data_IF_129585875508
#
_entry.id   IF_129585875508
#
_cell.length_a   1.000
_cell.length_b   1.000
_cell.length_c   1.000
_cell.angle_alpha   90.00
_cell.angle_beta   90.00
_cell.angle_gamma   90.00
#
_symmetry.space_group_name_H-M   'P 1'
#
loop_
_entity.id
_entity.type
_entity.pdbx_description
1 polymer ?
#
# COMPACT_ATOMS: atom_id res chain seq x y z
N UNK A 1 -15.90 23.85 10.93
CA UNK A 1 -15.62 23.02 10.38
C UNK A 1 -14.60 21.95 11.47
N UNK A 2 -14.59 20.55 11.49
CA UNK A 2 -14.02 19.55 12.00
C UNK A 2 -12.29 19.65 11.34
N UNK A 3 -11.64 19.36 11.97
CA UNK A 3 -10.12 19.29 11.68
C UNK A 3 -9.87 17.95 10.79
N UNK A 4 -9.22 17.75 9.89
CA UNK A 4 -8.72 16.42 9.35
C UNK A 4 -8.34 15.33 10.82
N UNK A 5 -7.62 15.65 11.77
CA UNK A 5 -7.16 14.97 13.23
C UNK A 5 -8.39 14.35 13.70
N UNK A 6 -9.23 15.46 13.90
CA UNK A 6 -10.58 14.96 14.94
C UNK A 6 -11.90 14.24 13.99
N UNK A 7 -11.78 14.24 12.74
CA UNK A 7 -12.70 13.17 12.10
C UNK A 7 -11.61 11.98 11.61
N UNK A 8 -10.34 12.18 12.07
CA UNK A 8 -9.40 10.92 11.32
C UNK A 8 -9.03 9.99 12.62
N UNK A 9 -8.70 10.93 13.69
CA UNK A 9 -7.68 10.21 14.72
C UNK A 9 -6.35 10.93 14.25
N UNK A 10 -6.01 11.47 12.56
CA UNK A 10 -4.77 11.47 12.34
C UNK A 10 -4.39 13.05 11.87
N UNK A 11 -3.54 13.63 11.76
CA UNK A 11 -2.83 14.66 11.68
C UNK A 11 -2.35 14.91 10.29
N UNK A 12 -2.38 13.77 9.67
CA UNK A 12 -1.40 13.33 8.47
C UNK A 12 -2.69 12.87 7.38
N UNK A 13 -1.91 12.95 5.62
CA UNK A 13 -2.71 11.81 5.08
C UNK A 13 -1.57 11.22 4.54
N UNK A 14 -2.03 10.36 3.89
CA UNK A 14 -0.97 8.86 2.83
C UNK A 14 -1.38 8.93 1.34
N UNK A 15 -0.63 8.52 0.69
CA UNK A 15 -1.01 7.95 -0.58
C UNK A 15 -2.04 7.37 -0.60
N UNK A 16 -2.06 6.42 -0.02
CA UNK A 16 -3.42 5.52 0.04
C UNK A 16 -4.09 6.37 1.01
N UNK A 17 -4.11 7.31 1.70
CA UNK A 17 -5.82 8.19 2.14
C UNK A 17 -6.00 9.03 1.05
N UNK A 18 -5.00 9.20 0.52
CA UNK A 18 -5.66 10.28 -0.94
C UNK A 18 -6.57 9.84 -1.97
N UNK A 19 -5.38 8.27 -2.13
CA UNK A 19 -6.56 7.28 -3.43
C UNK A 19 -7.93 6.72 -2.79
N UNK A 20 -7.96 6.45 -1.66
CA UNK A 20 -9.22 6.07 -0.72
C UNK A 20 -10.22 7.01 -1.00
N UNK A 21 -10.03 8.21 -0.85
CA UNK A 21 -10.74 8.97 -0.83
C UNK A 21 -11.11 9.87 -2.66
N UNK A 22 -10.01 9.99 -3.20
CA UNK A 22 -10.36 9.65 -4.84
C UNK A 22 -11.05 8.74 -5.14
N UNK A 23 -11.44 7.54 -5.08
CA UNK A 23 -11.80 6.26 -5.19
C UNK A 23 -13.15 6.46 -5.09
N UNK A 24 -13.38 6.45 -3.69
CA UNK A 24 -14.62 6.71 -3.25
C UNK A 24 -14.72 7.32 -1.82
N UNK A 25 -15.48 8.79 -1.90
CA UNK A 25 -15.09 9.35 -0.42
C UNK A 25 -16.21 8.31 0.58
N UNK A 26 -17.23 8.02 0.47
CA UNK A 26 -18.29 7.31 1.22
C UNK A 26 -17.22 6.17 1.77
N UNK A 27 -16.55 5.49 1.05
CA UNK A 27 -15.14 4.29 1.53
C UNK A 27 -14.18 4.79 2.55
N UNK A 28 -13.75 5.86 1.97
CA UNK A 28 -12.79 6.42 2.94
C UNK A 28 -13.59 6.96 4.26
N UNK A 29 -15.13 7.77 4.03
CA UNK A 29 -15.79 7.92 5.20
C UNK A 29 -15.90 6.74 6.28
N UNK A 30 -16.46 5.77 5.63
CA UNK A 30 -16.83 4.74 6.68
C UNK A 30 -15.06 3.58 7.13
N UNK A 31 -14.35 4.04 6.20
CA UNK A 31 -13.34 3.50 7.25
C UNK A 31 -12.27 4.07 7.51
N UNK A 32 -12.04 5.37 7.51
CA UNK A 32 -11.24 6.19 8.36
C UNK A 32 -11.88 7.24 9.05
N UNK A 33 -13.20 7.94 8.67
CA UNK A 33 -14.34 8.79 9.71
C UNK A 33 -15.09 8.12 10.35
N UNK A 34 -15.08 6.76 10.12
CA UNK A 34 -16.48 5.96 11.51
C UNK A 34 -15.32 4.76 11.96
N UNK A 35 -14.70 4.58 11.33
CA UNK A 35 -13.70 3.09 12.05
C UNK A 35 -14.58 2.03 11.76
N UNK A 36 -15.06 1.83 10.69
CA UNK A 36 -15.61 0.42 9.78
C UNK A 36 -15.06 -0.86 9.99
N UNK A 37 -15.39 -1.30 10.99
CA UNK A 37 -14.39 -2.49 10.46
C UNK A 37 -14.29 -3.32 9.11
N UNK A 38 -13.02 -3.55 8.41
CA UNK A 38 -13.10 -3.92 7.11
C UNK A 38 -12.69 -5.78 7.18
N UNK A 39 -13.49 -6.20 6.01
CA UNK A 39 -13.70 -7.61 6.21
C UNK A 39 -12.11 -7.94 5.24
N UNK A 40 -11.85 -9.04 6.25
CA UNK A 40 -10.15 -9.61 5.65
C UNK A 40 -10.09 -10.59 4.64
N UNK A 41 -9.18 -10.05 3.82
CA UNK A 41 -9.25 -10.80 2.44
C UNK A 41 -7.64 -11.37 2.46
N UNK A 42 -7.40 -12.45 1.42
CA UNK A 42 -6.64 -12.95 1.82
C UNK A 42 -4.81 -12.27 0.24
N UNK A 43 -5.60 -11.11 -0.40
CA UNK A 43 -4.97 -10.97 -1.69
C UNK A 43 -3.95 -9.33 -0.32
N UNK A 44 -4.65 -8.90 0.90
CA UNK A 44 -4.07 -7.95 1.95
C UNK A 44 -3.08 -8.59 2.55
N UNK A 45 -3.59 -9.82 3.29
CA UNK A 45 -2.33 -10.45 4.13
C UNK A 45 -0.78 -11.25 3.32
N UNK A 46 -1.74 -11.77 2.37
CA UNK A 46 -0.66 -12.27 1.32
C UNK A 46 0.55 -11.63 0.62
N UNK A 47 -0.24 -10.12 0.22
CA UNK A 47 0.80 -8.90 0.04
C UNK A 47 1.59 -8.78 1.11
N UNK A 48 1.20 -8.42 2.46
CA UNK A 48 1.38 -8.02 2.98
C UNK A 48 2.45 -8.57 3.48
N UNK A 49 2.86 -10.44 3.12
CA UNK A 49 3.51 -10.72 3.67
C UNK A 49 4.81 -11.16 2.94
N UNK A 50 4.47 -10.96 1.68
CA UNK A 50 5.50 -11.14 0.70
C UNK A 50 6.57 -9.47 0.56
N UNK A 51 5.60 -8.61 1.05
CA UNK A 51 6.53 -7.70 1.08
C UNK A 51 7.09 -7.26 2.46
N UNK A 52 6.69 -7.77 3.86
CA UNK A 52 7.54 -8.39 4.70
C UNK A 52 8.57 -8.84 4.55
N UNK A 53 8.32 -10.00 3.76
CA UNK A 53 9.47 -11.10 3.47
C UNK A 53 10.70 -10.18 2.67
N UNK A 54 10.27 -9.89 1.71
CA UNK A 54 11.40 -9.11 0.92
C UNK A 54 11.96 -7.77 1.54
N UNK A 55 11.44 -7.19 2.44
CA UNK A 55 11.87 -6.45 3.43
C UNK A 55 13.14 -7.14 4.34
N UNK A 56 12.68 -7.88 4.64
CA UNK A 56 13.89 -8.98 6.18
C UNK A 56 14.95 -9.37 5.30
N UNK A 57 14.55 -9.65 3.74
CA UNK A 57 15.91 -10.23 2.69
C UNK A 57 16.67 -9.32 2.36
N UNK A 58 15.94 -8.06 2.13
CA UNK A 58 17.26 -6.96 1.77
C UNK A 58 17.65 -5.78 2.76
N UNK A 59 17.51 -6.57 4.21
CA UNK A 59 17.88 -5.77 5.39
C UNK A 59 18.92 -6.42 5.72
N UNK A 60 19.17 -7.84 5.43
CA UNK A 60 20.44 -8.74 5.18
C UNK A 60 19.76 -10.14 5.64
N UNK A 61 18.51 -10.76 6.08
CA UNK A 61 18.20 -12.09 6.75
C UNK A 61 18.72 -13.38 5.50
N UNK A 62 19.64 -13.79 6.43
CA UNK A 62 20.42 -14.86 5.41
C UNK A 62 19.76 -15.99 5.35
N UNK A 63 18.48 -16.68 5.62
CA UNK A 63 17.58 -17.48 5.35
C UNK A 63 17.39 -17.35 3.72
N UNK A 64 17.27 -18.33 3.59
CA UNK A 64 16.70 -18.59 2.05
C UNK A 64 14.94 -18.27 2.19
N UNK A 65 14.75 -17.43 0.87
CA UNK A 65 13.46 -16.33 0.31
C UNK A 65 12.22 -17.07 0.91
N UNK A 66 12.22 -18.57 0.43
CA UNK A 66 11.17 -19.57 0.87
C UNK A 66 10.82 -19.62 2.65
N UNK A 67 12.16 -19.60 3.41
CA UNK A 67 12.03 -19.66 4.76
C UNK A 67 11.96 -18.36 5.41
N UNK A 68 11.91 -17.39 4.88
CA UNK A 68 11.61 -16.09 5.43
C UNK A 68 9.90 -15.85 4.93
N UNK A 69 9.43 -16.33 3.69
CA UNK A 69 8.15 -15.96 3.72
C UNK A 69 7.39 -17.23 4.56
N UNK A 70 7.61 -18.23 5.11
CA UNK A 70 7.40 -18.94 6.03
C UNK A 70 7.22 -18.86 7.29
N UNK A 71 7.93 -18.02 7.91
CA UNK A 71 8.26 -17.43 8.81
C UNK A 71 6.96 -16.66 9.25
N UNK A 72 7.11 -15.44 8.17
CA UNK A 72 6.33 -14.17 8.38
C UNK A 72 4.93 -14.89 7.78
N UNK A 73 4.61 -15.55 7.12
CA UNK A 73 2.97 -16.40 6.65
C UNK A 73 2.50 -16.79 8.49
N UNK A 74 3.07 -17.32 8.69
CA UNK A 74 2.69 -18.64 9.75
C UNK A 74 2.48 -17.58 11.33
N UNK A 75 4.09 -16.60 11.07
CA UNK A 75 3.28 -15.57 12.10
C UNK A 75 1.79 -14.59 11.95
N UNK A 76 1.86 -14.26 10.73
CA UNK A 76 0.15 -13.66 10.00
C UNK A 76 -0.85 -14.50 10.20
N UNK A 77 -0.80 -15.80 10.30
CA UNK A 77 -2.46 -17.03 10.37
C UNK A 77 -1.86 -17.07 12.36
N UNK A 78 -1.02 -17.16 12.78
CA UNK A 78 -1.30 -17.09 14.25
C UNK A 78 -1.78 -16.19 14.82
N UNK A 79 -1.41 -14.62 13.91
CA UNK A 79 -2.61 -13.71 14.82
C UNK A 79 -3.66 -13.47 14.35
N UNK A 80 -4.17 -14.17 13.10
CA UNK A 80 -5.56 -14.44 13.23
C UNK A 80 -6.26 -15.39 13.81
N UNK A 81 -5.83 -16.06 14.28
CA UNK A 81 -5.65 -17.46 15.15
C UNK A 81 -6.57 -16.78 17.01
N UNK A 82 -5.24 -15.92 16.98
CA UNK A 82 -5.60 -15.27 18.34
C UNK A 82 -6.58 -14.79 18.47
N UNK A 83 -6.91 -13.37 17.32
CA UNK A 83 -7.76 -12.71 17.21
C UNK A 83 -9.63 -13.31 17.15
N UNK A 84 -9.12 -14.93 16.83
CA UNK A 84 -10.40 -15.61 17.27
C UNK A 84 -11.19 -15.76 15.34
N UNK A 85 -10.16 -15.24 14.30
CA UNK A 85 -10.74 -15.24 13.31
C UNK A 85 -10.92 -16.61 12.30
N UNK A 86 -12.22 -16.65 11.80
CA UNK A 86 -11.94 -17.83 11.20
C UNK A 86 -11.37 -17.60 10.03
N UNK A 87 -10.58 -18.56 9.84
CA UNK A 87 -9.70 -18.06 8.21
C UNK A 87 -10.80 -18.63 6.77
N UNK A 88 -11.53 -19.84 6.83
CA UNK A 88 -12.62 -20.01 5.39
C UNK A 88 -13.58 -18.99 5.48
N UNK A 89 -13.16 -17.60 6.51
CA UNK A 89 -14.52 -16.42 5.85
C UNK A 89 -13.48 -15.73 5.06
N UNK A 90 -12.25 -15.80 4.79
CA UNK A 90 -11.25 -14.65 4.84
C UNK A 90 -11.69 -14.56 3.37
N UNK A 91 -12.07 -13.85 2.73
CA UNK A 91 -12.43 -13.20 1.08
C UNK A 91 -11.20 -13.68 0.18
N UNK A 92 -11.26 -14.20 -0.44
CA UNK A 92 -10.52 -14.97 -1.87
C UNK A 92 -10.79 -14.00 -2.69
N UNK A 93 -9.19 -13.23 -3.43
CA UNK A 93 -9.35 -12.67 -4.78
C UNK A 93 -9.02 -13.23 -6.11
N UNK A 94 -9.18 -13.07 -7.23
CA UNK A 94 -8.86 -13.46 -8.25
C UNK A 94 -10.06 -14.17 -8.88
N UNK A 95 -9.71 -14.72 -9.90
CA UNK A 95 -10.78 -16.10 -10.59
C UNK A 95 -10.38 -17.36 -10.05
N UNK A 96 -11.51 -18.23 -10.32
CA UNK A 96 -11.50 -19.60 -10.38
C UNK A 96 -10.73 -19.97 -11.69
N UNK A 97 -9.51 -21.30 -11.28
CA UNK A 97 -9.28 -21.98 -12.68
C UNK A 97 -8.55 -23.40 -12.18
N UNK A 98 -8.71 -24.43 -13.05
CA UNK A 98 -8.00 -25.55 -12.95
C UNK A 98 -6.73 -25.45 -11.57
N UNK A 99 -5.91 -24.78 -11.99
CA UNK A 99 -5.17 -25.34 -11.00
C UNK A 99 -5.52 -24.40 -9.33
N UNK A 100 -6.27 -23.23 -9.38
CA UNK A 100 -6.93 -22.33 -8.45
C UNK A 100 -8.21 -22.31 -8.20
N UNK A 101 -8.80 -23.61 -7.94
CA UNK A 101 -10.70 -23.89 -7.79
C UNK A 101 -10.95 -22.93 -6.73
N UNK A 102 -10.47 -22.91 -5.73
CA UNK A 102 -10.91 -21.43 -4.44
C UNK A 102 -10.29 -20.39 -4.94
N UNK A 103 -10.21 -20.12 -6.17
CA UNK A 103 -9.27 -18.47 -6.10
C UNK A 103 -8.32 -18.67 -5.26
N UNK A 104 -7.02 -17.06 -5.41
CA UNK A 104 -6.29 -16.70 -4.12
C UNK A 104 -6.85 -16.89 -2.85
N UNK A 105 -7.01 -18.13 -2.17
CA UNK A 105 -7.19 -17.92 -0.96
C UNK A 105 -5.74 -18.29 -0.03
N UNK A 106 -6.46 -19.00 1.13
CA UNK A 106 -4.77 -18.98 1.78
C UNK A 106 -3.99 -20.38 1.04
N UNK A 107 -4.54 -21.60 0.62
CA UNK A 107 -3.60 -22.25 -0.07
C UNK A 107 -2.69 -21.68 -1.24
N UNK A 108 -3.60 -21.09 -2.25
CA UNK A 108 -2.74 -19.84 -3.51
C UNK A 108 -1.70 -19.32 -2.27
N UNK A 109 -1.58 -18.56 -1.70
CA UNK A 109 -0.52 -17.40 -0.97
C UNK A 109 0.36 -18.38 -0.27
N UNK A 110 0.10 -19.51 0.29
CA UNK A 110 1.12 -20.21 0.84
C UNK A 110 1.66 -20.99 0.11
N UNK A 111 1.22 -21.11 -1.16
CA UNK A 111 2.36 -21.75 -2.34
C UNK A 111 3.21 -20.57 -3.58
N UNK A 112 2.03 -19.50 -3.46
CA UNK A 112 2.72 -19.16 -4.41
C UNK A 112 3.66 -17.50 -3.94
N UNK A 113 3.16 -17.19 -2.84
CA UNK A 113 4.44 -16.24 -1.60
C UNK A 113 5.47 -17.10 -1.83
N UNK A 114 5.86 -17.79 -1.52
CA UNK A 114 7.54 -18.30 -1.64
C UNK A 114 7.65 -17.95 -2.91
N UNK A 115 7.14 -18.52 -3.83
CA UNK A 115 7.26 -17.94 -5.28
C UNK A 115 7.93 -16.87 -6.00
N UNK A 116 7.37 -15.59 -5.17
CA UNK A 116 6.88 -13.93 -5.66
C UNK A 116 8.38 -13.73 -4.83
N UNK A 117 8.27 -14.09 -3.66
CA UNK A 117 9.33 -13.66 -2.77
C UNK A 117 10.99 -14.09 -3.79
N UNK A 118 11.01 -15.48 -4.06
CA UNK A 118 12.11 -15.96 -4.67
C UNK A 118 12.40 -15.49 -5.97
N UNK A 119 11.65 -15.08 -6.64
CA UNK A 119 11.32 -13.80 -7.60
C UNK A 119 12.10 -12.80 -7.95
N UNK A 120 11.65 -12.18 -6.59
CA UNK A 120 12.48 -10.54 -6.01
C UNK A 120 13.61 -10.69 -6.08
N UNK A 121 13.86 -11.58 -5.31
CA UNK A 121 15.55 -12.00 -5.18
C UNK A 121 16.50 -12.32 -5.77
N UNK A 122 15.98 -13.34 -7.37
CA UNK A 122 16.66 -12.84 -8.87
C UNK A 122 16.62 -11.88 -9.59
N UNK A 123 15.26 -11.19 -9.28
CA UNK A 123 15.39 -9.75 -9.81
C UNK A 123 16.26 -8.67 -9.50
N UNK A 124 16.25 -8.75 -8.51
CA UNK A 124 17.28 -7.69 -7.33
C UNK A 124 18.61 -8.25 -7.62
N UNK A 125 18.93 -9.29 -7.59
CA UNK A 125 20.06 -9.73 -7.49
C UNK A 125 20.84 -9.63 -9.23
N UNK A 126 20.10 -9.96 -10.02
CA UNK A 126 20.32 -9.48 -11.41
C UNK A 126 20.44 -8.15 -11.64
N UNK A 127 19.79 -7.34 -11.29
CA UNK A 127 19.65 -5.47 -10.93
C UNK A 127 21.12 -5.24 -10.53
N UNK A 128 21.29 -5.72 -9.10
CA UNK A 128 22.64 -5.54 -8.89
C UNK A 128 24.14 -5.86 -9.61
N UNK A 129 23.94 -6.88 -10.24
CA UNK A 129 24.58 -7.51 -11.27
C UNK A 129 25.23 -6.20 -12.52
N UNK A 130 23.99 -6.06 -12.47
CA UNK A 130 23.67 -4.74 -13.72
C UNK A 130 24.27 -3.34 -13.80
N UNK A 131 24.76 -3.37 -12.28
CA UNK A 131 25.50 -1.82 -11.40
C UNK A 131 24.55 -0.99 -10.60
N UNK A 132 23.63 -1.61 -10.63
CA UNK A 132 22.55 -0.88 -9.61
C UNK A 132 22.77 -1.25 -8.29
N UNK A 133 22.36 0.07 -7.42
CA UNK A 133 22.86 -0.69 -5.60
C UNK A 133 21.77 0.29 -5.00
N UNK A 134 21.37 -0.37 -3.93
CA UNK A 134 20.31 0.26 -3.02
C UNK A 134 20.97 1.62 -2.78
N UNK A 135 20.47 2.73 -2.86
CA UNK A 135 20.01 3.91 -2.59
C UNK A 135 21.12 3.91 -0.71
N UNK A 136 22.07 4.40 -0.53
CA UNK A 136 22.44 4.16 1.02
C UNK A 136 21.71 5.33 1.76
N UNK A 137 20.88 5.03 2.80
CA UNK A 137 20.63 6.25 3.51
C UNK A 137 21.81 6.81 4.68
N UNK A 138 21.43 8.29 5.06
CA UNK A 138 22.78 8.68 5.94
C UNK A 138 23.19 7.92 7.19
N UNK A 139 22.57 7.21 7.72
CA UNK A 139 23.01 6.30 9.11
C UNK A 139 23.37 4.81 7.99
N UNK A 140 23.77 4.64 7.24
CA UNK A 140 24.70 3.47 6.36
C UNK A 140 23.89 2.30 6.07
N UNK A 141 22.55 2.79 6.09
CA UNK A 141 21.72 1.55 5.84
C UNK A 141 20.69 1.69 4.12
N UNK A 142 20.37 0.15 3.54
CA UNK A 142 19.93 0.45 2.64
C UNK A 142 18.13 1.05 2.63
N UNK A 143 18.11 1.37 1.26
CA UNK A 143 17.00 2.70 1.56
C UNK A 143 16.17 1.41 0.87
N UNK A 144 15.33 0.71 1.63
CA UNK A 144 14.65 -0.11 2.20
C UNK A 144 13.27 0.23 3.17
N UNK A 145 12.14 0.40 2.87
CA UNK A 145 11.10 0.69 3.77
C UNK A 145 11.38 1.90 4.16
N UNK A 146 11.50 2.93 3.80
CA UNK A 146 12.23 4.05 3.84
C UNK A 146 11.02 5.26 4.56
N UNK A 147 11.27 5.47 5.72
CA UNK A 147 9.65 6.27 6.27
C UNK A 147 10.23 8.06 5.47
N UNK A 148 9.18 8.48 5.64
CA UNK A 148 8.93 9.79 4.62
C UNK A 148 7.78 10.53 5.23
N UNK A 149 8.31 12.14 5.06
CA UNK A 149 7.22 13.09 5.36
C UNK A 149 7.42 13.76 4.36
N UNK A 150 6.33 14.61 4.13
CA UNK A 150 6.53 15.83 3.19
C UNK A 150 5.41 16.98 3.73
N UNK A 151 5.49 18.01 3.92
CA UNK A 151 4.66 18.67 4.25
C UNK A 151 4.11 20.22 2.44
N UNK A 152 3.22 19.71 2.68
CA UNK A 152 2.46 20.62 1.35
C UNK A 152 1.77 21.65 2.24
N UNK A 153 1.66 23.32 1.97
CA UNK A 153 1.38 23.84 2.60
C UNK A 153 0.72 23.98 3.75
N UNK A 154 -0.61 23.38 4.07
CA UNK A 154 -1.19 23.26 4.92
C UNK A 154 -2.01 21.28 5.70
N UNK A 155 -1.19 20.70 4.96
CA UNK A 155 -0.99 19.29 4.95
C UNK A 155 0.39 18.55 4.92
N UNK A 156 0.35 17.79 5.82
CA UNK A 156 1.31 16.71 6.11
C UNK A 156 1.23 15.55 5.36
N UNK A 157 1.79 14.66 4.50
CA UNK A 157 2.08 13.63 3.89
C UNK A 157 2.85 12.72 4.51
N UNK A 158 2.31 11.69 5.18
CA UNK A 158 3.84 10.54 5.45
C UNK A 158 3.33 8.82 4.65
N UNK A 159 4.71 8.36 4.83
CA UNK A 159 4.24 7.41 3.47
C UNK A 159 6.00 6.60 4.10
N UNK A 160 6.04 5.17 3.60
CA UNK A 160 7.11 4.31 3.28
C UNK A 160 7.42 3.57 1.78
N UNK A 161 8.67 3.96 1.60
CA UNK A 161 8.75 4.31 0.16
C UNK A 161 9.61 2.92 0.28
N UNK A 162 8.95 1.85 -0.87
CA UNK A 162 9.57 0.23 -0.75
C UNK A 162 11.12 0.33 -1.09
N UNK A 163 11.19 0.73 -1.99
CA UNK A 163 13.01 0.50 -2.69
C UNK A 163 13.55 1.68 -3.21
N UNK A 164 14.34 2.48 -3.08
CA UNK A 164 15.14 2.94 -3.79
C UNK A 164 16.64 2.73 -3.61
N UNK A 165 16.75 2.21 -5.75
CA UNK A 165 18.15 2.56 -6.05
C UNK A 165 18.95 3.28 -6.39
N UNK A 166 20.02 2.95 -7.16
CA UNK A 166 21.16 3.93 -8.06
C UNK A 166 21.39 3.14 -8.68
N UNK A 167 21.41 3.81 -10.13
CA UNK A 167 21.56 2.94 -11.75
C UNK A 167 23.10 3.08 -11.65
N UNK A 168 23.79 2.69 -12.74
CA UNK A 168 25.25 2.59 -12.94
C UNK A 168 25.59 3.88 -12.98
N UNK A 169 24.65 5.00 -14.22
CA UNK A 169 24.82 6.20 -14.49
C UNK A 169 24.43 6.95 -13.16
N UNK A 170 24.01 6.95 -11.99
CA UNK A 170 24.23 7.69 -10.58
C UNK A 170 22.69 8.82 -10.32
N UNK A 171 21.89 7.51 -11.51
CA UNK A 171 20.39 7.72 -11.65
C UNK A 171 19.50 7.16 -10.10
N UNK A 172 18.76 7.85 -9.38
CA UNK A 172 18.21 7.18 -8.36
C UNK A 172 16.87 7.09 -8.30
N UNK A 173 15.98 5.61 -8.39
CA UNK A 173 14.85 5.30 -9.37
C UNK A 173 14.48 4.60 -7.68
N UNK A 174 13.14 5.34 -7.70
CA UNK A 174 12.04 4.50 -6.85
C UNK A 174 11.67 3.25 -7.07
N UNK A 175 11.47 2.49 -6.42
CA UNK A 175 10.81 1.08 -6.54
C UNK A 175 9.42 0.41 -5.66
N UNK A 176 8.47 0.32 -6.24
CA UNK A 176 7.41 0.19 -5.61
C UNK A 176 6.74 -1.26 -6.01
N UNK A 177 6.76 -2.59 -4.93
CA UNK A 177 6.45 -3.80 -5.27
C UNK A 177 5.01 -3.88 -5.24
N UNK A 178 4.17 -4.66 -6.03
CA UNK A 178 3.01 -4.77 -6.54
C UNK A 178 2.81 -6.50 -6.31
N UNK A 179 1.80 -7.08 -5.10
CA UNK A 179 1.39 -8.55 -5.27
C UNK A 179 0.18 -8.68 -6.38
N UNK A 180 -0.42 -7.49 -6.88
CA UNK A 180 -1.87 -7.71 -7.52
C UNK A 180 -1.26 -8.20 -9.07
N UNK A 181 -2.27 -8.43 -9.69
CA UNK A 181 -2.51 -8.97 -10.79
C UNK A 181 -2.04 -7.53 -12.20
N UNK A 182 -2.89 -6.53 -11.22
CA UNK A 182 -2.33 -5.37 -12.60
C UNK A 182 -1.73 -4.52 -11.77
N UNK A 183 -0.82 -3.46 -12.86
CA UNK A 183 0.19 -2.63 -12.68
C UNK A 183 -0.70 -1.63 -12.00
N UNK A 184 -0.76 -0.52 -10.87
CA UNK A 184 -1.44 0.73 -11.17
C UNK A 184 -1.71 1.49 -12.28
N UNK A 185 -2.89 1.83 -12.90
CA UNK A 185 -2.97 3.05 -13.67
C UNK A 185 -2.41 4.27 -13.50
N UNK A 186 -1.75 4.86 -12.55
CA UNK A 186 -1.16 5.85 -12.01
C UNK A 186 0.18 5.53 -11.60
N UNK A 187 1.23 6.26 -11.21
CA UNK A 187 2.49 6.62 -11.31
C UNK A 187 2.69 7.50 -10.17
N UNK A 188 1.32 8.24 -9.80
CA UNK A 188 1.19 9.41 -8.20
C UNK A 188 1.92 8.85 -7.62
N UNK A 189 1.89 7.68 -6.69
CA UNK A 189 2.57 6.90 -5.70
C UNK A 189 4.33 6.83 -5.81
N UNK A 190 4.80 6.77 -6.62
CA UNK A 190 6.13 7.12 -7.21
C UNK A 190 6.64 8.15 -7.06
N UNK A 191 5.58 9.38 -7.77
CA UNK A 191 5.39 10.77 -7.46
C UNK A 191 5.60 11.27 -6.25
N UNK A 192 4.92 10.37 -4.93
CA UNK A 192 4.98 11.41 -3.85
C UNK A 192 6.38 10.54 -3.27
N UNK A 193 6.64 9.55 -3.59
CA UNK A 193 7.83 8.94 -2.91
C UNK A 193 9.19 9.68 -3.59
N UNK A 194 9.25 9.86 -4.78
CA UNK A 194 10.50 10.79 -5.25
C UNK A 194 10.61 12.33 -4.51
N UNK A 195 9.53 13.42 -4.00
CA UNK A 195 9.45 14.13 -3.19
C UNK A 195 9.55 13.79 -2.32
N UNK A 196 9.20 12.91 -1.37
CA UNK A 196 9.64 12.09 -0.06
C UNK A 196 11.32 12.02 -0.32
N UNK A 197 11.87 11.64 -0.87
CA UNK A 197 13.30 11.84 -0.90
C UNK A 197 14.06 12.82 -0.91
N UNK A 198 13.46 13.73 -2.18
CA UNK A 198 14.07 14.85 -2.20
C UNK A 198 13.77 15.81 -1.05
N UNK A 199 12.97 15.81 -0.08
CA UNK A 199 12.51 16.51 0.85
C UNK A 199 13.53 16.36 2.63
N UNK A 200 13.54 14.73 2.81
CA UNK A 200 14.07 14.14 3.75
C UNK A 200 15.37 13.93 3.24
N UNK A 201 16.22 13.48 2.09
CA UNK A 201 17.91 12.97 1.76
C UNK A 201 18.11 13.95 0.67
N UNK A 202 17.33 14.69 0.73
CA UNK A 202 17.89 16.17 -0.65
C UNK A 202 18.41 15.10 -2.07
N UNK A 203 17.93 13.94 -2.38
CA UNK A 203 18.18 13.40 -3.64
C UNK A 203 16.54 13.28 -4.29
N UNK A 204 16.43 13.70 -5.55
CA UNK A 204 15.08 14.08 -6.28
C UNK A 204 15.49 12.68 -7.52
N UNK A 205 14.57 11.54 -7.35
CA UNK A 205 14.58 10.23 -8.24
C UNK A 205 13.48 10.94 -9.10
N UNK A 206 14.16 11.02 -10.59
CA UNK A 206 13.75 11.37 -11.48
C UNK A 206 12.75 10.27 -12.40
N UNK A 207 13.31 8.69 -11.94
CA UNK A 207 12.68 7.62 -12.36
C UNK A 207 12.12 7.03 -11.53
N UNK A 208 10.98 6.38 -11.58
CA UNK A 208 10.16 4.76 -10.54
C UNK A 208 9.90 3.91 -12.07
N UNK A 209 9.62 2.94 -11.15
CA UNK A 209 8.96 1.47 -11.53
C UNK A 209 7.93 1.25 -10.24
N UNK A 210 7.49 0.12 -10.72
CA UNK A 210 6.58 -0.49 -10.24
C UNK A 210 6.98 -1.80 -10.29
N UNK A 211 7.85 -3.32 -9.32
CA UNK A 211 7.91 -4.26 -9.65
C UNK A 211 6.72 -5.49 -9.17
N UNK A 212 6.21 -5.61 -10.76
CA UNK A 212 5.08 -6.90 -10.21
C UNK A 212 5.46 -8.51 -10.06
N UNK A 213 5.46 -8.68 -8.73
CA UNK A 213 5.99 -9.75 -8.10
C UNK A 213 5.09 -11.19 -8.91
N UNK A 214 4.36 -10.75 -9.41
CA UNK A 214 3.34 -11.95 -10.26
C UNK A 214 4.28 -12.18 -11.56
N UNK A 215 5.07 -10.85 -12.27
CA UNK A 215 5.54 -10.94 -13.51
C UNK A 215 6.90 -11.21 -13.08
N UNK A 216 7.43 -10.82 -12.48
CA UNK A 216 9.22 -11.13 -11.74
C UNK A 216 9.96 -10.25 -12.51
N UNK A 217 9.22 -9.09 -12.69
CA UNK A 217 9.90 -7.59 -13.30
C UNK A 217 9.25 -6.77 -13.49
N UNK A 218 10.27 -5.31 -13.36
CA UNK A 218 9.48 -4.28 -13.48
C UNK A 218 8.30 -3.64 -14.88
N UNK A 219 7.64 -3.05 -14.71
CA UNK A 219 6.40 -3.03 -15.25
C UNK A 219 6.58 -0.94 -15.84
N UNK A 220 8.13 -1.77 -16.54
CA UNK A 220 8.65 -0.35 -17.17
C UNK A 220 8.91 0.72 -16.43
N UNK A 221 10.31 1.80 -16.92
CA UNK A 221 10.28 2.82 -16.29
C UNK A 221 9.75 3.86 -16.56
N UNK A 222 8.89 4.98 -16.01
CA UNK A 222 8.46 5.73 -15.78
C UNK A 222 9.06 7.51 -15.20
N UNK A 223 8.90 8.65 -16.01
CA UNK A 223 9.11 9.40 -15.77
C UNK A 223 8.22 10.17 -14.42
N UNK A 224 9.18 10.84 -13.78
CA UNK A 224 8.55 11.55 -12.48
C UNK A 224 8.41 12.89 -12.14
N UNK A 225 8.96 13.42 -13.28
CA UNK A 225 9.53 14.92 -13.48
C UNK A 225 7.96 16.04 -13.41
N UNK A 226 7.20 15.18 -13.87
CA UNK A 226 5.90 16.18 -13.71
C UNK A 226 5.41 16.08 -12.42
N UNK A 227 5.40 15.27 -11.60
CA UNK A 227 5.07 15.36 -9.99
C UNK A 227 5.91 16.66 -9.43
N UNK A 228 5.49 17.41 -9.38
CA UNK A 228 6.08 18.70 -8.33
C UNK A 228 5.51 18.53 -7.13
N UNK A 229 5.99 19.72 -6.31
CA UNK A 229 6.15 19.77 -5.06
C UNK A 229 4.30 20.85 -5.21
N UNK A 230 4.21 21.80 -6.17
CA UNK A 230 2.85 22.23 -6.43
C UNK A 230 1.68 21.23 -7.01
N UNK A 231 2.30 20.43 -7.97
CA UNK A 231 1.28 19.66 -8.31
C UNK A 231 0.58 18.83 -7.39
N UNK A 232 1.67 17.83 -6.44
CA UNK A 232 1.30 17.09 -5.60
C UNK A 232 0.67 17.90 -4.57
N UNK A 233 1.15 18.57 -4.02
CA UNK A 233 0.83 19.36 -3.16
C UNK A 233 -0.97 19.80 -3.17
N UNK A 234 -1.12 20.52 -4.22
CA UNK A 234 -2.62 20.74 -4.36
C UNK A 234 -3.65 19.68 -4.28
N UNK A 235 -3.13 18.63 -4.73
CA UNK A 235 -3.80 16.76 -4.67
C UNK A 235 -4.11 16.64 -3.15
N UNK A 236 -2.92 16.96 -2.48
CA UNK A 236 -3.44 16.75 -1.04
C UNK A 236 -4.05 17.77 0.20
N UNK A 237 -3.35 19.02 0.03
CA UNK A 237 -4.90 19.94 -0.01
C UNK A 237 -6.11 20.06 -0.38
N UNK A 238 -6.61 19.50 -1.61
CA UNK A 238 -7.89 19.65 -1.86
C UNK A 238 -8.37 18.20 -1.54
N UNK A 239 -7.76 16.91 -0.80
CA UNK A 239 -8.42 16.03 -0.18
C UNK A 239 -8.11 16.28 1.06
N UNK A 240 -7.69 17.03 1.80
CA UNK A 240 -7.77 17.53 2.85
C UNK A 240 -8.90 18.33 3.21
N UNK A 241 -9.17 19.41 2.90
CA UNK A 241 -10.42 20.26 2.10
C UNK A 241 -11.94 19.56 2.65
N UNK A 242 -11.66 18.28 1.20
CA UNK A 242 -12.88 17.45 0.77
C UNK A 242 -13.14 17.28 2.12
N UNK A 243 -12.16 16.13 2.80
CA UNK A 243 -12.23 15.50 3.56
C UNK A 243 -12.98 16.76 5.08
N UNK A 244 -12.44 17.98 5.76
CA UNK A 244 -12.49 18.24 6.60
C UNK A 244 -13.99 19.23 6.57
N UNK A 245 -14.86 19.57 4.94
CA UNK A 245 -16.14 19.50 5.09
C UNK A 245 -16.94 18.77 4.50
N UNK A 246 -16.54 17.55 4.27
CA UNK A 246 -17.06 15.93 4.69
C UNK A 246 -17.56 15.49 3.25
N UNK A 247 -17.31 16.07 2.61
CA UNK A 247 -17.99 16.00 0.91
C UNK A 247 -17.15 14.68 0.59
N UNK A 248 -18.25 13.66 1.49
CA UNK A 248 -18.13 11.95 0.80
C UNK A 248 -18.77 11.44 0.04
N UNK A 249 -18.48 11.73 -0.99
CA UNK A 249 -19.21 11.45 -2.52
C UNK A 249 -18.96 9.84 -2.58
N UNK A 250 -19.78 8.74 -2.92
CA UNK A 250 -20.00 7.72 -2.82
C UNK A 250 -19.64 7.39 -4.48
N UNK A 251 -18.78 6.39 -4.75
CA UNK A 251 -18.38 5.84 -6.32
C UNK A 251 -19.04 4.75 -6.05
N UNK A 252 -20.13 4.22 -6.91
CA UNK A 252 -21.00 3.61 -7.43
C UNK A 252 -20.33 2.87 -8.56
N UNK A 253 -19.58 1.27 -8.27
CA UNK A 253 -19.32 0.54 -9.55
C UNK A 253 -18.68 -0.62 -9.10
N UNK A 254 -17.87 -0.82 -10.41
CA UNK A 254 -17.37 -2.73 -10.26
C UNK A 254 -16.55 -3.35 -9.09
N UNK A 255 -16.34 -2.23 -8.30
CA UNK A 255 -15.05 -2.89 -7.48
C UNK A 255 -15.97 -2.73 -5.83
N UNK A 256 -17.03 -1.87 -5.93
CA UNK A 256 -18.39 -2.04 -5.03
C UNK A 256 -18.45 -3.22 -4.30
N UNK A 257 -18.07 -5.10 -5.38
CA UNK A 257 -18.89 -6.08 -5.20
C UNK A 257 -17.28 -6.27 -4.04
N UNK A 258 -16.10 -6.17 -4.21
CA UNK A 258 -15.05 -6.05 -3.40
C UNK A 258 -14.61 -4.85 -2.34
N UNK A 259 -15.26 -4.41 -2.01
CA UNK A 259 -15.40 -3.06 -0.72
C UNK A 259 -15.59 -3.53 0.44
N UNK A 260 -13.93 -3.30 0.94
CA UNK A 260 -14.30 -4.40 2.61
C UNK A 260 -15.38 -3.79 3.64
N UNK A 261 -15.91 -2.79 3.24
CA UNK A 261 -16.54 -1.79 3.76
C UNK A 261 -18.05 -1.71 3.84
N UNK A 262 -18.37 -3.20 2.14
CA UNK A 262 -19.69 -2.67 1.34
C UNK A 262 -20.96 -2.95 2.37
N UNK A 263 -20.85 -3.55 3.61
CA UNK A 263 -22.42 -3.90 4.36
C UNK A 263 -22.46 -2.62 5.08
N UNK A 264 -21.93 -1.86 5.11
CA UNK A 264 -22.20 -0.53 5.95
C UNK A 264 -22.59 0.81 5.01
N UNK A 265 -22.01 0.19 3.53
CA UNK A 265 -22.93 1.44 2.44
C UNK A 265 -23.46 1.80 2.24
N UNK A 266 -24.49 2.60 2.25
CA UNK A 266 -25.98 3.11 2.49
C UNK A 266 -26.36 2.94 0.82
N UNK A 267 -25.55 3.55 0.01
CA UNK A 267 -25.62 3.46 -1.51
C UNK A 267 -25.30 2.10 -2.09
N UNK A 268 -24.58 0.70 -1.19
CA UNK A 268 -24.82 -0.15 -1.71
C UNK A 268 -26.37 -1.50 -1.07
N UNK A 269 -27.08 -0.65 0.03
CA UNK A 269 -28.28 -0.83 0.82
C UNK A 269 -27.60 -1.09 2.03
N UNK A 270 -26.31 -1.13 2.55
CA UNK A 270 -25.47 -1.19 3.73
C UNK A 270 -26.50 -0.87 4.93
N UNK A 271 -26.10 -0.86 5.88
CA UNK A 271 -26.19 0.10 7.06
C UNK A 271 -25.39 0.05 7.76
N UNK A 272 -24.94 1.69 8.20
CA UNK A 272 -23.98 1.73 8.81
C UNK A 272 -24.38 2.23 10.36
N UNK A 273 -25.71 2.51 10.81
CA UNK A 273 -26.46 2.79 12.58
C UNK A 273 -25.60 2.28 13.34
N UNK A 274 -25.35 1.38 13.47
CA UNK A 274 -24.22 0.76 14.55
C UNK A 274 -22.74 1.77 14.54
N UNK A 275 -22.51 2.38 13.55
CA UNK A 275 -21.04 2.87 13.62
C UNK A 275 -21.22 3.96 14.14
N UNK A 276 -22.81 4.86 13.91
CA UNK A 276 -23.19 6.35 14.09
C UNK A 276 -23.45 6.07 15.75
N UNK A 277 -23.85 5.36 15.93
CA UNK A 277 -24.08 4.92 17.69
C UNK A 277 -22.46 4.80 18.42
N UNK A 278 -21.96 4.03 18.03
CA UNK A 278 -20.81 4.05 18.33
C UNK A 278 -19.90 5.09 18.90
N UNK A 279 -19.80 5.84 17.65
CA UNK A 279 -19.26 7.23 17.25
C UNK A 279 -19.74 8.40 17.92
N UNK A 280 -21.27 8.67 18.49
CA UNK A 280 -21.59 9.08 19.24
C UNK A 280 -21.89 9.22 20.96
N UNK A 281 -21.34 7.59 21.32
CA UNK A 281 -21.21 7.64 22.73
C UNK A 281 -20.10 7.72 22.91
N UNK A 282 -18.97 7.77 21.89
CA UNK A 282 -17.19 8.23 22.38
C UNK A 282 -17.05 9.56 22.49
N UNK A 283 -17.75 10.51 22.03
CA UNK A 283 -17.89 11.57 22.03
C UNK A 283 -18.74 12.33 23.42
N UNK A 284 -19.54 11.60 23.72
CA UNK A 284 -20.24 12.34 24.80
C UNK A 284 -19.16 11.70 26.05
#
# INVERSE_FOLDING_TARGET
MASLEILTGRNYLSYSSLTSWLDCGERFRLERVMGAPQQDAWWFIGGHTVHTATELLDKGDERSPAAVFRSVWNTAIQELHDKGVDIDTIKAGGRKSAQWPNKENHHYWSQMGPVMVEGWVRWRDATLHKGWQFYVLPDGTPAVEVPVQIEFDDVLVKGYIDRVFVTEDGEAVVVDLKSGSRTPDSTLQLGVYALGMERNFGIKPTLGAYYMTRKVDIDGMNSLLHYTHDVVGKWFSNAKRGIEVQAFVPHVGPFCGSCGVAKYCKAMGGDDSELVRAKQDATS
#
